data_IF_102218323457
#
_entry.id   IF_102218323457
#
_cell.length_a   1.000
_cell.length_b   1.000
_cell.length_c   1.000
_cell.angle_alpha   90.00
_cell.angle_beta   90.00
_cell.angle_gamma   90.00
#
_symmetry.space_group_name_H-M   'P 1'
#
loop_
_entity.id
_entity.type
_entity.pdbx_description
1 polymer ?
#
# COMPACT_ATOMS: atom_id res chain seq x y z
N UNK A 1 -11.16 -18.46 -7.70
CA UNK A 1 -9.69 -17.90 -7.31
C UNK A 1 -9.87 -17.96 -5.72
N UNK A 2 -8.19 -18.90 -5.59
CA UNK A 2 -8.23 -18.36 -4.07
C UNK A 2 -8.29 -17.30 -3.44
N UNK A 3 -8.72 -16.88 -2.44
CA UNK A 3 -8.46 -15.68 -1.70
C UNK A 3 -7.71 -16.43 -0.40
N UNK A 4 -6.00 -15.37 0.08
CA UNK A 4 -5.20 -16.47 0.77
C UNK A 4 -5.47 -15.13 2.16
N UNK A 5 -5.33 -15.33 3.22
CA UNK A 5 -5.26 -14.89 4.44
C UNK A 5 -3.91 -14.53 4.65
N UNK A 6 -4.03 -13.36 5.68
CA UNK A 6 -2.95 -12.30 5.83
C UNK A 6 -1.32 -13.37 6.51
N UNK A 7 -2.14 -14.64 7.17
CA UNK A 7 -1.71 -15.10 7.59
C UNK A 7 -0.77 -16.01 6.61
N UNK A 8 -1.04 -16.71 5.78
CA UNK A 8 -0.86 -17.18 4.76
C UNK A 8 0.39 -16.14 3.47
N UNK A 9 -0.46 -15.56 3.64
CA UNK A 9 0.83 -14.10 2.64
C UNK A 9 1.81 -14.05 3.61
N UNK A 10 2.14 -14.36 4.91
CA UNK A 10 3.30 -14.14 5.86
C UNK A 10 4.20 -15.09 5.78
N UNK A 11 3.36 -16.39 5.75
CA UNK A 11 3.62 -17.51 5.46
C UNK A 11 5.04 -17.73 4.50
N UNK A 12 4.28 -17.40 3.00
CA UNK A 12 5.30 -17.24 1.70
C UNK A 12 6.11 -16.21 1.93
N UNK A 13 6.14 -14.86 2.52
CA UNK A 13 7.26 -14.31 2.69
C UNK A 13 8.35 -14.94 3.25
N UNK A 14 8.27 -15.62 4.43
CA UNK A 14 9.01 -16.73 5.41
C UNK A 14 9.77 -17.48 4.48
N UNK A 15 8.88 -18.05 3.74
CA UNK A 15 9.11 -19.21 3.01
C UNK A 15 10.15 -18.75 1.82
N UNK A 16 9.73 -17.79 1.24
CA UNK A 16 10.25 -17.29 0.14
C UNK A 16 12.15 -16.92 0.35
N UNK A 17 11.97 -15.98 1.95
CA UNK A 17 13.11 -15.73 2.25
C UNK A 17 14.31 -16.71 2.27
N UNK A 18 13.67 -18.08 3.33
CA UNK A 18 14.33 -19.22 3.68
C UNK A 18 15.08 -20.04 2.02
N UNK A 19 13.95 -19.92 0.87
CA UNK A 19 14.63 -20.75 -0.27
C UNK A 19 14.96 -20.22 -1.20
N UNK A 20 14.73 -18.75 -1.60
CA UNK A 20 15.65 -18.51 -2.53
C UNK A 20 16.38 -17.35 -1.51
N UNK A 21 17.66 -17.41 -1.23
CA UNK A 21 18.37 -16.63 -1.18
C UNK A 21 18.89 -15.12 -0.80
N UNK A 22 17.43 -14.58 -0.40
CA UNK A 22 16.92 -13.12 -1.06
C UNK A 22 16.73 -13.05 0.30
N UNK A 23 17.47 -11.17 0.92
CA UNK A 23 17.32 -10.46 2.41
C UNK A 23 15.67 -10.33 2.16
N UNK A 24 14.84 -9.73 3.17
CA UNK A 24 13.50 -8.99 3.36
C UNK A 24 13.73 -7.81 2.75
N UNK A 25 14.63 -7.07 2.79
CA UNK A 25 14.93 -5.97 2.25
C UNK A 25 14.86 -5.54 0.57
N UNK A 26 15.63 -7.31 0.22
CA UNK A 26 15.46 -6.98 -1.26
C UNK A 26 14.07 -7.68 -2.03
N UNK A 27 13.33 -8.73 -1.11
CA UNK A 27 11.86 -9.08 -1.26
C UNK A 27 11.49 -7.57 -1.77
N UNK A 28 11.19 -7.14 -0.68
CA UNK A 28 10.55 -5.50 -0.35
C UNK A 28 11.03 -4.91 -1.70
N UNK A 29 12.28 -4.56 -1.79
CA UNK A 29 12.94 -3.73 -3.26
C UNK A 29 12.02 -4.05 -4.46
N UNK A 30 12.00 -5.50 -4.16
CA UNK A 30 11.57 -5.97 -5.62
C UNK A 30 10.16 -5.67 -6.18
N UNK A 31 9.17 -6.45 -5.09
CA UNK A 31 7.59 -6.23 -4.76
C UNK A 31 6.97 -4.71 -5.20
N UNK A 32 7.96 -3.57 -4.34
CA UNK A 32 7.73 -2.27 -4.67
C UNK A 32 8.19 -1.67 -5.83
N UNK A 33 9.03 -2.11 -6.75
CA UNK A 33 9.93 -1.73 -8.09
C UNK A 33 8.37 -2.26 -9.17
N UNK A 34 7.82 -3.19 -8.59
CA UNK A 34 6.65 -3.96 -9.38
C UNK A 34 5.75 -3.07 -9.47
N UNK A 35 5.30 -2.46 -8.33
CA UNK A 35 4.20 -1.46 -7.74
C UNK A 35 4.55 -0.07 -8.43
N UNK A 36 5.79 0.32 -8.36
CA UNK A 36 5.94 1.27 -9.25
C UNK A 36 5.88 1.46 -10.74
N UNK A 37 6.36 0.14 -11.60
CA UNK A 37 6.34 -0.05 -13.02
C UNK A 37 4.70 0.27 -13.02
N UNK A 38 3.76 0.00 -12.30
CA UNK A 38 2.26 0.09 -12.16
C UNK A 38 1.96 1.06 -12.16
N UNK A 39 2.33 1.59 -11.29
CA UNK A 39 1.75 3.42 -11.28
C UNK A 39 2.12 4.26 -12.09
N UNK A 40 3.44 3.89 -12.57
CA UNK A 40 3.86 4.70 -14.11
C UNK A 40 2.91 4.31 -15.39
N UNK A 41 2.90 3.17 -15.28
CA UNK A 41 2.19 2.61 -16.53
C UNK A 41 0.87 2.88 -16.55
N UNK A 42 0.22 3.42 -15.19
CA UNK A 42 -1.51 3.44 -15.06
C UNK A 42 -1.86 5.58 -15.26
N UNK A 43 -0.94 5.75 -14.95
CA UNK A 43 -0.89 7.93 -14.55
C UNK A 43 -0.06 8.30 -14.83
N UNK A 44 -0.09 9.65 -15.41
CA UNK A 44 1.37 10.19 -15.71
C UNK A 44 1.22 11.64 -14.77
N UNK A 45 2.31 12.07 -13.84
CA UNK A 45 2.27 12.71 -12.64
C UNK A 45 3.79 13.44 -12.88
N UNK A 46 3.52 14.85 -12.55
CA UNK A 46 5.32 14.70 -11.92
C UNK A 46 5.21 15.04 -10.37
N UNK A 47 4.48 14.77 -9.81
CA UNK A 47 4.25 15.23 -7.86
C UNK A 47 3.92 13.99 -7.66
N UNK A 48 4.29 13.51 -6.44
CA UNK A 48 3.38 12.10 -5.49
C UNK A 48 3.84 12.58 -4.24
N UNK A 49 2.37 12.50 -3.67
CA UNK A 49 2.58 12.60 -1.73
C UNK A 49 2.68 10.67 -1.87
N UNK A 50 3.09 10.67 -0.69
CA UNK A 50 3.44 8.93 -0.36
C UNK A 50 2.78 9.21 1.17
N UNK A 51 2.23 8.65 1.64
CA UNK A 51 2.15 7.96 3.12
C UNK A 51 2.62 7.46 3.70
N UNK A 52 3.71 7.26 4.69
CA UNK A 52 4.35 5.64 5.42
C UNK A 52 4.03 5.61 6.71
N UNK A 53 3.12 4.48 7.13
CA UNK A 53 3.12 3.93 8.47
C UNK A 53 4.21 3.60 8.81
N UNK A 54 4.64 3.16 9.85
CA UNK A 54 6.28 2.84 10.49
C UNK A 54 6.48 1.17 10.48
N UNK A 55 5.68 0.80 9.56
CA UNK A 55 5.26 -0.78 9.39
C UNK A 55 6.07 -0.97 8.09
N UNK A 56 6.04 -2.43 7.39
CA UNK A 56 6.60 -3.16 5.89
C UNK A 56 5.75 -2.11 4.76
N UNK A 57 4.36 -1.86 5.00
CA UNK A 57 3.49 -1.27 4.04
C UNK A 57 4.32 0.48 3.59
N UNK A 58 4.86 0.72 5.14
CA UNK A 58 5.48 2.25 4.72
C UNK A 58 6.91 1.99 4.69
N UNK A 59 7.59 0.98 4.35
CA UNK A 59 8.94 0.33 4.23
C UNK A 59 8.68 -0.08 2.54
N UNK A 60 7.59 -0.38 1.77
CA UNK A 60 7.21 -0.36 0.57
C UNK A 60 7.14 0.84 -0.28
N UNK A 61 6.39 2.12 0.72
CA UNK A 61 5.94 3.39 0.40
C UNK A 61 7.31 4.35 0.11
N UNK A 62 8.60 3.71 1.25
CA UNK A 62 9.32 4.58 0.91
C UNK A 62 10.55 3.85 -0.27
N UNK A 63 10.73 2.63 -0.63
CA UNK A 63 11.20 2.73 -1.55
C UNK A 63 10.37 2.94 -3.25
N UNK A 64 9.27 3.02 -2.91
CA UNK A 64 8.36 3.86 -4.00
C UNK A 64 8.89 4.88 -4.33
N UNK A 65 8.93 5.71 -3.03
CA UNK A 65 9.19 6.78 -3.02
C UNK A 65 10.73 7.41 -3.96
N UNK A 66 11.65 6.47 -3.19
CA UNK A 66 13.15 6.53 -3.78
C UNK A 66 12.86 6.62 -5.48
N UNK A 67 12.33 5.20 -6.15
CA UNK A 67 12.21 5.21 -7.23
C UNK A 67 11.75 5.54 -8.23
N UNK A 68 10.35 6.50 -7.63
CA UNK A 68 9.47 7.77 -8.37
C UNK A 68 10.53 9.40 -8.39
N UNK A 69 11.46 9.49 -7.44
CA UNK A 69 12.45 10.23 -7.42
C UNK A 69 13.42 10.23 -7.82
N UNK A 70 14.23 9.21 -8.46
CA UNK A 70 15.30 8.54 -9.53
C UNK A 70 14.64 9.12 -10.89
N UNK A 71 13.07 9.01 -11.14
CA UNK A 71 12.90 9.07 -12.26
C UNK A 71 12.26 11.05 -12.57
N UNK A 72 12.70 11.27 -11.80
CA UNK A 72 12.42 12.88 -11.66
C UNK A 72 11.24 13.77 -11.50
N UNK A 73 10.66 12.57 -10.67
CA UNK A 73 9.17 13.01 -9.88
C UNK A 73 9.53 13.45 -8.85
N UNK A 74 8.90 14.89 -8.44
CA UNK A 74 9.25 15.59 -7.31
C UNK A 74 8.04 14.83 -6.04
N UNK A 75 9.13 14.41 -5.06
CA UNK A 75 8.15 13.10 -4.33
C UNK A 75 8.51 14.12 -2.93
N UNK A 76 7.01 14.05 -2.10
CA UNK A 76 6.84 14.44 -0.91
C UNK A 76 6.53 12.92 0.19
N UNK A 77 7.48 12.27 0.93
CA UNK A 77 7.30 11.46 1.63
C UNK A 77 6.56 11.73 3.44
N UNK A 78 5.37 11.92 3.53
CA UNK A 78 4.84 11.48 5.08
C UNK A 78 5.16 10.40 5.64
N UNK A 79 6.13 10.75 7.03
CA UNK A 79 6.48 9.61 7.76
C UNK A 79 5.86 9.57 9.44
N UNK A 80 4.14 8.94 9.41
CA UNK A 80 3.57 8.75 10.08
C UNK A 80 4.71 8.69 11.63
N UNK A 81 4.36 9.53 12.91
CA UNK A 81 4.95 8.42 13.68
C UNK A 81 3.58 8.36 14.56
N UNK A 82 3.12 7.20 14.77
CA UNK A 82 1.99 6.45 15.79
C UNK A 82 2.44 6.48 16.59
N UNK A 83 3.88 6.44 17.01
CA UNK A 83 3.94 5.43 18.42
C UNK A 83 4.36 4.17 18.48
N UNK A 84 4.46 4.10 17.46
CA UNK A 84 4.57 2.42 17.15
C UNK A 84 5.86 2.07 16.59
N UNK A 85 6.87 1.24 17.11
CA UNK A 85 8.24 1.06 16.41
C UNK A 85 8.48 0.95 15.01
N UNK A 86 9.30 1.44 14.02
CA UNK A 86 9.31 0.79 12.85
C UNK A 86 10.17 0.09 12.62
N UNK A 87 9.37 -0.57 11.65
CA UNK A 87 10.26 -2.14 11.62
C UNK A 87 11.97 -2.33 10.70
N UNK A 88 12.71 -3.30 10.30
CA UNK A 88 14.04 -3.22 10.30
C UNK A 88 14.19 -2.64 8.90
N UNK A 89 13.72 -3.14 8.39
CA UNK A 89 13.06 -2.55 6.26
C UNK A 89 12.87 -0.99 5.90
N UNK A 90 11.87 -1.25 6.95
CA UNK A 90 11.21 0.63 6.57
C UNK A 90 12.38 1.48 7.20
N UNK A 91 13.47 0.99 8.14
CA UNK A 91 14.29 2.18 8.27
C UNK A 91 15.64 1.80 7.44
N UNK A 92 15.76 0.62 7.47
CA UNK A 92 16.72 0.40 5.86
C UNK A 92 16.81 1.19 4.55
N UNK A 93 15.20 1.34 4.61
CA UNK A 93 14.56 2.22 3.22
C UNK A 93 14.46 3.83 3.68
N UNK A 94 14.30 4.17 4.44
CA UNK A 94 14.76 5.59 5.16
C UNK A 94 16.10 6.17 5.00
N UNK A 95 16.73 5.14 5.14
CA UNK A 95 18.51 5.59 5.03
C UNK A 95 18.87 5.91 4.09
N UNK A 96 18.01 5.04 2.85
CA UNK A 96 18.58 5.03 1.14
C UNK A 96 17.53 6.01 0.13
N UNK A 97 16.68 6.95 1.38
CA UNK A 97 15.98 8.08 0.32
C UNK A 97 17.17 9.19 0.10
N UNK A 98 17.08 9.64 -1.15
CA UNK A 98 17.75 10.40 -1.83
C UNK A 98 17.32 11.84 -1.17
N UNK A 99 18.23 12.92 -0.81
CA UNK A 99 17.68 14.44 -0.28
C UNK A 99 16.72 15.54 -1.60
N UNK A 100 16.85 14.10 -3.06
CA UNK A 100 15.49 14.90 -3.58
C UNK A 100 14.18 14.67 -2.88
N UNK A 101 14.01 13.51 -2.33
CA UNK A 101 12.70 13.59 -1.62
C UNK A 101 12.54 14.50 0.03
N UNK A 102 11.39 15.24 -0.54
CA UNK A 102 11.01 15.70 0.54
C UNK A 102 10.52 15.02 1.77
N UNK A 103 10.81 14.81 2.97
CA UNK A 103 10.67 14.39 4.31
C UNK A 103 10.14 15.12 5.22
N UNK A 104 8.53 14.98 5.54
CA UNK A 104 7.84 15.53 6.68
C UNK A 104 7.37 14.16 7.60
N UNK A 105 8.08 14.79 9.08
CA UNK A 105 7.67 13.69 9.83
C UNK A 105 6.23 14.37 10.41
N UNK A 106 5.08 13.24 10.68
CA UNK A 106 3.69 14.29 11.20
C UNK A 106 3.38 13.03 12.40
N UNK A 107 3.06 13.92 13.66
CA UNK A 107 2.90 13.14 14.56
C UNK A 107 1.08 13.49 15.61
N UNK A 108 0.78 13.17 16.53
CA UNK A 108 -0.33 13.35 16.70
C UNK A 108 -0.47 15.41 17.31
N UNK A 109 -1.22 15.99 16.99
CA UNK A 109 -1.35 17.08 17.30
C UNK A 109 -0.52 18.60 16.30
N UNK A 110 0.03 18.03 15.28
CA UNK A 110 0.52 18.23 14.13
C UNK A 110 -0.41 18.56 13.18
N UNK A 111 -0.09 20.37 12.48
CA UNK A 111 -0.92 20.69 11.41
C UNK A 111 -0.92 19.30 10.35
N UNK A 112 -2.01 19.06 9.44
CA UNK A 112 -1.57 18.14 8.21
C UNK A 112 -1.15 19.23 7.32
N UNK A 113 -0.13 18.55 5.94
CA UNK A 113 -0.03 19.68 4.95
C UNK A 113 -1.04 19.76 3.98
N UNK A 114 -0.68 20.28 2.86
CA UNK A 114 -1.60 20.45 2.02
C UNK A 114 -1.55 18.93 1.06
N UNK A 115 -2.82 18.07 0.54
CA UNK A 115 -2.18 17.03 -0.34
C UNK A 115 -2.77 17.98 -1.54
N UNK A 116 -2.22 18.50 -1.99
CA UNK A 116 -1.86 19.47 -3.71
C UNK A 116 -1.24 18.29 -4.42
N UNK A 117 -0.50 17.64 -4.21
CA UNK A 117 0.41 16.61 -5.45
C UNK A 117 -0.55 16.26 -6.15
N UNK A 118 -0.37 15.60 -7.81
CA UNK A 118 -0.81 15.08 -8.70
C UNK A 118 -1.39 13.22 -8.53
N UNK A 119 -0.74 12.62 -7.35
CA UNK A 119 -1.34 11.97 -7.00
C UNK A 119 -0.83 11.38 -5.28
N UNK A 120 -1.60 10.90 -5.22
CA UNK A 120 -1.89 10.45 -3.57
C UNK A 120 -1.29 8.43 -3.23
N UNK A 121 -0.26 8.02 -2.65
CA UNK A 121 0.44 6.92 -2.37
C UNK A 121 0.21 6.54 -0.97
N UNK A 122 -0.98 5.78 -0.47
CA UNK A 122 -1.51 5.13 0.11
C UNK A 122 -0.40 3.93 0.85
N UNK A 123 0.37 4.20 2.10
CA UNK A 123 1.37 3.25 2.26
C UNK A 123 1.21 3.37 3.97
N UNK A 124 0.20 4.08 4.80
CA UNK A 124 -0.02 3.71 6.02
C UNK A 124 -0.11 2.06 6.65
N UNK A 125 -0.83 1.70 6.40
CA UNK A 125 -0.99 -0.04 6.48
C UNK A 125 -1.58 -0.92 5.24
N UNK A 126 -0.60 -1.66 5.44
CA UNK A 126 -1.36 -2.88 4.79
C UNK A 126 -1.95 -4.31 5.53
N UNK A 127 -1.76 -5.61 5.15
CA UNK A 127 -2.65 -6.71 5.69
C UNK A 127 -2.29 -7.32 7.14
N UNK A 128 -1.48 -6.39 7.55
CA UNK A 128 -1.30 -6.27 8.95
C UNK A 128 -2.06 -5.32 10.37
N UNK A 129 -3.09 -5.01 9.44
CA UNK A 129 -3.33 -3.98 10.30
C UNK A 129 -4.75 -4.86 11.33
N UNK A 130 -4.34 -4.44 13.06
CA UNK A 130 -4.92 -5.41 13.47
C UNK A 130 -6.56 -4.74 14.24
N UNK A 131 -6.26 -3.48 13.97
CA UNK A 131 -7.07 -2.80 14.92
C UNK A 131 -7.79 -1.55 13.57
N UNK A 132 -9.42 -0.99 14.10
CA UNK A 132 -9.59 -0.03 13.10
C UNK A 132 -8.75 1.32 13.39
N UNK A 133 -8.74 1.95 11.91
CA UNK A 133 -8.32 3.61 12.07
C UNK A 133 -9.21 4.77 12.92
N UNK A 134 -8.72 5.27 13.76
CA UNK A 134 -9.41 6.45 14.41
C UNK A 134 -8.36 7.75 14.47
N UNK A 135 -9.01 8.60 15.97
CA UNK A 135 -8.22 9.56 16.11
C UNK A 135 -7.56 10.48 14.94
N UNK A 136 -6.38 10.86 15.88
CA UNK A 136 -5.66 11.71 14.54
C UNK A 136 -5.45 10.81 13.33
N UNK A 137 -4.83 9.48 12.97
CA UNK A 137 -4.64 8.84 11.98
C UNK A 137 -5.33 8.72 11.26
N UNK A 138 -7.22 8.77 11.71
CA UNK A 138 -8.42 8.64 10.94
C UNK A 138 -8.20 10.36 10.41
N UNK A 139 -7.90 10.94 10.57
CA UNK A 139 -8.23 12.44 9.93
C UNK A 139 -7.02 12.45 9.43
N UNK A 140 -6.01 11.71 8.68
CA UNK A 140 -5.30 11.82 7.65
C UNK A 140 -5.83 11.05 6.61
N UNK A 141 -6.63 9.91 7.08
CA UNK A 141 -7.85 9.21 5.87
C UNK A 141 -8.47 10.28 5.51
N UNK A 142 -8.93 11.02 6.57
CA UNK A 142 -10.48 11.59 5.54
C UNK A 142 -9.49 12.79 5.01
N UNK A 143 -8.65 13.12 5.54
CA UNK A 143 -7.58 14.42 4.24
C UNK A 143 -7.27 13.74 2.89
N UNK A 144 -6.65 12.33 2.60
CA UNK A 144 -6.36 11.74 1.58
C UNK A 144 -7.87 11.67 1.27
N UNK A 145 -8.88 11.29 1.59
CA UNK A 145 -10.29 11.19 0.89
C UNK A 145 -11.07 12.43 0.65
N UNK A 146 -10.21 13.29 1.05
CA UNK A 146 -10.78 15.14 0.39
C UNK A 146 -10.40 15.32 -0.74
N UNK A 147 -8.73 14.76 -0.62
CA UNK A 147 -8.29 15.40 -2.16
C UNK A 147 -8.85 14.79 -3.33
N UNK A 148 -8.71 15.83 -4.39
CA UNK A 148 -9.38 15.63 -5.60
C UNK A 148 -7.80 14.62 -6.36
N UNK A 149 -6.79 14.33 -5.84
CA UNK A 149 -6.04 13.34 -6.95
C UNK A 149 -6.03 12.06 -6.25
N UNK A 150 -5.80 11.32 -7.56
CA UNK A 150 -6.18 10.08 -7.24
C UNK A 150 -5.07 9.48 -6.23
N UNK A 151 -6.29 8.03 -5.82
CA UNK A 151 -5.57 7.78 -4.68
C UNK A 151 -5.51 6.18 -5.36
N UNK A 152 -3.61 6.34 -4.50
CA UNK A 152 -3.16 4.44 -4.81
C UNK A 152 -3.12 3.54 -3.48
N UNK A 153 -3.59 3.03 -3.49
CA UNK A 153 -3.49 1.68 -1.79
C UNK A 153 -2.16 0.82 -2.45
N UNK A 154 -1.02 0.82 -1.40
CA UNK A 154 -0.33 -0.24 -1.34
C UNK A 154 -0.42 -1.17 -0.34
N UNK A 155 -0.68 -2.59 -1.00
CA UNK A 155 -1.02 -3.92 -0.48
C UNK A 155 -2.64 -3.95 -0.13
N UNK A 156 -2.98 -3.07 0.71
CA UNK A 156 -4.33 -2.80 0.73
C UNK A 156 -4.24 -1.81 1.14
N UNK A 157 -6.33 -0.71 0.58
CA UNK A 157 -6.44 0.72 1.51
C UNK A 157 -6.39 0.68 2.70
N UNK A 158 -5.69 1.63 3.70
CA UNK A 158 -5.35 1.74 4.91
C UNK A 158 -6.65 1.84 5.51
N UNK A 159 -7.25 0.96 6.34
CA UNK A 159 -8.29 0.63 7.22
C UNK A 159 -8.96 -0.53 6.76
N UNK A 160 -8.75 -0.71 5.70
CA UNK A 160 -9.38 -2.34 5.41
C UNK A 160 -8.69 -3.99 5.59
N UNK A 161 -9.53 -4.35 6.67
CA UNK A 161 -9.35 -5.81 7.19
C UNK A 161 -9.38 -6.76 6.39
N UNK A 162 -8.20 -8.07 6.43
CA UNK A 162 -7.96 -9.18 5.44
C UNK A 162 -8.95 -9.74 5.38
N UNK A 163 -9.67 -10.07 6.99
CA UNK A 163 -10.26 -11.31 7.28
C UNK A 163 -11.89 -10.82 8.20
N UNK A 164 -11.97 -9.96 8.31
CA UNK A 164 -13.17 -9.03 8.28
C UNK A 164 -13.96 -8.38 7.47
N UNK A 165 -15.04 -8.56 7.58
CA UNK A 165 -16.24 -7.24 6.95
C UNK A 165 -15.58 -5.88 7.32
N UNK A 166 -15.91 -5.13 5.78
CA UNK A 166 -15.75 -4.08 6.20
C UNK A 166 -16.83 -3.45 7.08
N UNK A 167 -16.67 -2.59 7.70
CA UNK A 167 -17.45 -1.76 8.91
C UNK A 167 -17.30 -0.12 8.48
N UNK A 168 -18.61 0.39 8.65
CA UNK A 168 -18.75 1.64 8.74
C UNK A 168 -18.32 2.68 9.87
N UNK A 169 -18.03 1.55 10.75
CA UNK A 169 -17.36 2.17 12.12
C UNK A 169 -16.27 2.58 12.15
N UNK A 170 -15.22 2.36 11.17
CA UNK A 170 -13.57 2.45 10.76
C UNK A 170 -13.42 3.37 9.45
N UNK A 171 -12.75 4.40 9.56
CA UNK A 171 -11.96 5.28 8.26
C UNK A 171 -11.72 4.34 7.88
N UNK A 172 -11.46 4.24 6.19
CA UNK A 172 -10.34 3.59 5.70
C UNK A 172 -10.67 4.47 4.48
N UNK A 173 -8.92 4.31 3.44
CA UNK A 173 -8.91 4.93 2.13
C UNK A 173 -9.32 5.10 1.07
N UNK A 174 -10.23 5.54 0.76
CA UNK A 174 -11.00 5.14 -0.49
C UNK A 174 -10.08 5.59 -1.60
N UNK A 175 -9.42 4.07 -1.94
CA UNK A 175 -8.21 4.32 -3.45
C UNK A 175 -8.90 4.18 -4.50
N UNK A 176 -8.08 4.89 -5.66
CA UNK A 176 -8.86 4.49 -7.15
C UNK A 176 -8.48 3.53 -7.52
N UNK A 177 -7.05 3.40 -7.29
CA UNK A 177 -6.29 1.65 -7.67
C UNK A 177 -5.76 1.27 -6.14
N UNK A 178 -5.81 -0.31 -6.02
CA UNK A 178 -5.01 -0.86 -5.15
C UNK A 178 -4.20 -1.76 -6.09
N UNK A 179 -2.78 -1.81 -5.27
CA UNK A 179 -1.61 -2.73 -5.94
C UNK A 179 -1.51 -3.70 -4.84
N UNK A 180 -1.90 -4.54 -4.89
CA UNK A 180 -1.45 -6.03 -4.05
C UNK A 180 0.09 -6.73 -4.27
N UNK A 181 0.50 -6.81 -3.16
CA UNK A 181 2.21 -7.38 -2.92
C UNK A 181 1.92 -9.05 -3.15
N UNK A 182 0.83 -9.49 -2.31
CA UNK A 182 1.05 -10.56 -2.09
C UNK A 182 0.77 -11.67 -3.37
N UNK A 183 -0.22 -10.83 -4.28
CA UNK A 183 -0.17 -11.56 -5.64
C UNK A 183 1.10 -11.89 -6.79
N UNK A 184 1.74 -10.64 -6.50
CA UNK A 184 2.83 -10.22 -7.28
C UNK A 184 3.77 -11.47 -7.01
N UNK A 185 4.49 -11.79 -5.89
CA UNK A 185 5.44 -12.98 -5.05
C UNK A 185 5.04 -14.30 -5.42
N UNK A 186 3.84 -14.39 -5.68
CA UNK A 186 3.13 -15.70 -5.87
C UNK A 186 2.96 -16.40 -7.09
N UNK A 187 2.98 -15.98 -7.93
CA UNK A 187 2.86 -15.80 -9.77
C UNK A 187 4.11 -15.65 -10.56
N UNK A 188 5.11 -15.17 -9.43
CA UNK A 188 6.27 -14.97 -11.26
C UNK A 188 6.95 -16.08 -11.02
N UNK A 189 6.59 -17.12 -11.81
CA UNK A 189 8.19 -17.48 -12.43
C UNK A 189 8.33 -17.01 -13.24
N UNK A 190 9.48 -16.73 -13.95
CA UNK A 190 10.61 -15.77 -14.53
C UNK A 190 10.00 -15.20 -16.07
N UNK A 191 8.50 -15.12 -16.15
CA UNK A 191 8.00 -15.37 -17.56
C UNK A 191 6.81 -13.95 -17.39
N UNK A 192 6.41 -13.62 -18.82
CA UNK A 192 6.30 -12.18 -19.17
C UNK A 192 4.82 -12.48 -19.12
N UNK A 193 3.98 -13.25 -18.88
CA UNK A 193 3.04 -14.64 -18.90
C UNK A 193 2.26 -13.96 -16.74
N UNK A 194 3.10 -13.79 -16.20
CA UNK A 194 3.38 -13.64 -14.65
C UNK A 194 3.15 -12.21 -14.66
N UNK A 195 3.23 -11.09 -15.09
CA UNK A 195 3.52 -9.66 -15.34
C UNK A 195 1.65 -9.15 -16.03
N UNK A 196 1.40 -10.08 -16.89
CA UNK A 196 -0.19 -9.81 -17.51
C UNK A 196 -1.21 -10.72 -16.27
N UNK A 197 -0.95 -11.83 -15.41
CA UNK A 197 -1.91 -12.34 -14.64
C UNK A 197 -1.85 -11.80 -13.59
N UNK A 198 -0.99 -10.73 -12.83
CA UNK A 198 -0.92 -9.63 -11.74
C UNK A 198 -1.89 -8.44 -12.36
N UNK A 199 -1.84 -8.06 -13.23
CA UNK A 199 -2.74 -6.96 -13.71
C UNK A 199 -4.02 -7.17 -13.43
N UNK A 200 -4.62 -8.85 -14.25
CA UNK A 200 -5.91 -9.13 -13.48
C UNK A 200 -6.60 -9.47 -12.19
N UNK A 201 -5.21 -9.41 -11.57
CA UNK A 201 -5.67 -10.11 -10.30
C UNK A 201 -5.75 -8.38 -9.92
N UNK A 202 -4.92 -7.53 -9.94
CA UNK A 202 -5.04 -6.58 -9.16
C UNK A 202 -6.44 -5.27 -9.44
N UNK A 203 -6.95 -5.96 -11.08
CA UNK A 203 -8.15 -5.25 -11.38
C UNK A 203 -9.07 -5.67 -10.26
N UNK A 204 -9.36 -6.99 -10.47
CA UNK A 204 -10.19 -8.39 -10.13
C UNK A 204 -9.99 -7.70 -8.51
N UNK A 205 -9.52 -7.17 -7.79
CA UNK A 205 -9.34 -7.43 -6.39
C UNK A 205 -10.05 -5.72 -6.45
N UNK A 206 -9.24 -4.93 -6.99
CA UNK A 206 -10.14 -3.60 -6.71
C UNK A 206 -11.68 -3.77 -7.61
N UNK A 207 -12.08 -4.29 -8.56
CA UNK A 207 -14.00 -4.70 -8.79
C UNK A 207 -14.39 -5.50 -7.72
N UNK A 208 -13.63 -6.11 -6.47
CA UNK A 208 -14.79 -6.43 -5.11
C UNK A 208 -14.34 -5.81 -4.23
N UNK A 209 -13.30 -4.58 -3.97
CA UNK A 209 -13.60 -3.91 -3.23
C UNK A 209 -14.39 -2.57 -3.82
N UNK A 210 -14.44 -2.38 -4.86
CA UNK A 210 -15.86 -1.14 -5.31
C UNK A 210 -17.05 -2.51 -4.79
N UNK A 211 -17.38 -3.35 -5.33
CA UNK A 211 -18.56 -4.05 -5.18
C UNK A 211 -18.86 -4.18 -3.87
N UNK A 212 -17.76 -4.30 -2.93
CA UNK A 212 -17.84 -3.98 -1.57
C UNK A 212 -18.43 -2.90 -0.61
N UNK A 213 -17.66 -1.74 -1.33
CA UNK A 213 -18.03 -0.48 -0.77
C UNK A 213 -19.48 -0.05 -1.55
N UNK A 214 -19.93 -0.84 -2.30
CA UNK A 214 -21.31 -0.52 -3.26
C UNK A 214 -22.52 -0.83 -1.89
N UNK A 215 -22.04 -1.91 -1.18
CA UNK A 215 -22.84 -2.27 0.05
C UNK A 215 -24.31 -3.53 -0.43
N UNK A 216 -24.24 -3.89 -1.95
CA UNK A 216 -25.32 -4.20 -2.42
C UNK A 216 -25.13 -5.43 -2.60
N UNK A 217 -23.99 -6.43 -2.41
CA UNK A 217 -23.81 -8.19 -3.09
C UNK A 217 -23.57 -8.51 -1.78
N UNK A 218 -22.88 -8.18 -1.02
CA UNK A 218 -22.40 -8.94 0.18
C UNK A 218 -22.86 -9.84 0.39
N UNK A 219 -24.48 -10.06 0.83
CA UNK A 219 -25.45 -11.27 1.23
C UNK A 219 -25.03 -12.78 0.18
N UNK A 220 -24.96 -12.30 -0.76
CA UNK A 220 -25.28 -13.27 -1.78
C UNK A 220 -23.68 -14.37 -1.78
N UNK A 221 -22.81 -13.87 -1.39
CA UNK A 221 -21.81 -14.45 -1.44
C UNK A 221 -21.78 -15.49 -0.75
N UNK A 222 -21.98 -15.82 1.09
CA UNK A 222 -22.18 -16.21 1.65
C UNK A 222 -23.17 -17.75 1.83
N UNK A 223 -24.05 -17.52 0.84
CA UNK A 223 -24.85 -18.72 0.34
C UNK A 223 -24.59 -19.66 -0.51
N UNK A 224 -23.44 -19.56 -0.97
CA UNK A 224 -22.43 -20.96 -2.11
C UNK A 224 -21.63 -21.42 -1.02
N UNK A 225 -21.82 -22.30 -0.45
CA UNK A 225 -21.24 -23.45 0.80
C UNK A 225 -20.37 -24.26 -0.29
#
# INVERSE_FOLDING_TARGET
MKIYSAENIRAWDAYTIQNEPISSVDLMERAASICTKHILGSYYFESALIICGPGNNGGDGLVIARLLAQRGIQVTAILLDIGASKSEDFQINLERLPESVEQLIIKEGDELPLFNHEIIIDAIFGSGLSRGIDGWVGSIVDAINSSNSPRIAVDLPSGIFTDQPISDQFKAVKADKTITKAAVEIMIPKTETAEMMLITLCDFLEKRYLLAMKNEEFNDLNCMG
#
